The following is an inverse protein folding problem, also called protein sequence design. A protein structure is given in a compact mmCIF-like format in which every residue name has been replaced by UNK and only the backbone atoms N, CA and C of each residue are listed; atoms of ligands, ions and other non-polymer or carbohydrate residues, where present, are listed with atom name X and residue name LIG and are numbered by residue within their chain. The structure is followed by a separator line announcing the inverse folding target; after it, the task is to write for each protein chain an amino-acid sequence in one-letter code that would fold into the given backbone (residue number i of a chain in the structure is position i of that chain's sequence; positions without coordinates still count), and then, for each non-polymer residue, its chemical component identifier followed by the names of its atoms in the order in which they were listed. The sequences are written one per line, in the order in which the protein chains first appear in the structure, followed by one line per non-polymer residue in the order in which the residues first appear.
data_IF_650787748582
#
_entry.id   IF_650787748582
#
_cell.length_a   1.000
_cell.length_b   1.000
_cell.length_c   1.000
_cell.angle_alpha   90.00
_cell.angle_beta   90.00
_cell.angle_gamma   90.00
#
_symmetry.space_group_name_H-M   'P 1'
#
loop_
_entity.id
_entity.type
_entity.pdbx_description
1 polymer ?
#
# COMPACT_ATOMS: atom_id res chain seq x y z
N UNK A 1 -52.50 -9.26 84.99
CA UNK A 1 -52.47 -9.34 82.95
C UNK A 1 -51.18 -8.40 82.55
N UNK A 2 -51.52 -6.97 83.59
CA UNK A 2 -50.46 -6.05 82.98
C UNK A 2 -49.00 -6.39 83.06
N UNK A 3 -48.27 -7.73 83.82
CA UNK A 3 -46.90 -8.09 84.17
C UNK A 3 -46.34 -8.88 82.44
N UNK A 4 -47.69 -10.06 82.65
CA UNK A 4 -46.78 -10.64 80.81
C UNK A 4 -46.98 -10.37 80.00
N UNK A 5 -47.46 -8.74 79.92
CA UNK A 5 -47.80 -8.18 78.16
C UNK A 5 -46.31 -7.03 78.48
N UNK A 6 -45.55 -6.57 79.68
CA UNK A 6 -44.66 -5.96 79.44
C UNK A 6 -43.19 -6.51 79.22
N UNK A 7 -43.26 -8.06 80.03
CA UNK A 7 -42.12 -9.09 79.91
C UNK A 7 -42.03 -9.34 78.18
N UNK A 8 -43.21 -9.13 77.33
CA UNK A 8 -43.29 -9.70 75.76
C UNK A 8 -42.78 -8.60 75.21
N UNK A 9 -43.29 -7.15 75.57
CA UNK A 9 -43.13 -6.26 74.79
C UNK A 9 -41.12 -6.06 75.48
N UNK A 10 -40.70 -6.15 76.55
CA UNK A 10 -39.05 -6.16 75.96
C UNK A 10 -38.31 -7.16 75.55
N UNK A 11 -38.68 -8.69 75.87
CA UNK A 11 -38.44 -9.60 74.54
C UNK A 11 -38.15 -9.12 72.48
N UNK A 12 -39.33 -8.63 73.00
CA UNK A 12 -39.58 -7.80 71.33
C UNK A 12 -38.72 -6.67 70.91
N UNK A 13 -38.24 -5.86 72.02
CA UNK A 13 -37.55 -4.65 71.60
C UNK A 13 -35.88 -5.17 71.52
N UNK A 14 -35.62 -6.48 72.48
CA UNK A 14 -34.44 -7.05 72.22
C UNK A 14 -33.90 -7.67 70.62
N UNK A 15 -35.22 -8.44 70.46
CA UNK A 15 -35.52 -9.01 69.26
C UNK A 15 -35.17 -8.47 68.15
N UNK A 16 -36.09 -7.09 68.26
CA UNK A 16 -36.07 -5.92 66.79
C UNK A 16 -34.65 -5.80 67.17
N UNK A 17 -33.82 -5.54 68.27
CA UNK A 17 -32.27 -5.11 68.17
C UNK A 17 -31.38 -6.10 67.60
N UNK A 18 -31.30 -6.60 67.61
CA UNK A 18 -30.66 -8.15 67.14
C UNK A 18 -31.25 -8.24 65.61
N UNK A 19 -32.26 -7.98 65.03
CA UNK A 19 -32.78 -7.68 63.68
C UNK A 19 -32.30 -6.78 62.66
N UNK A 20 -32.07 -5.20 63.91
CA UNK A 20 -31.00 -4.06 63.18
C UNK A 20 -30.00 -4.23 63.20
N UNK A 21 -29.52 -4.95 64.18
CA UNK A 21 -28.07 -5.03 63.92
C UNK A 21 -27.40 -5.83 62.65
N UNK A 22 -28.05 -7.08 62.54
CA UNK A 22 -28.60 -7.64 61.61
C UNK A 22 -28.75 -7.31 60.16
N UNK A 23 -29.24 -6.27 59.81
CA UNK A 23 -29.53 -5.32 58.69
C UNK A 23 -28.39 -4.09 58.76
N UNK A 24 -27.67 -3.64 59.70
CA UNK A 24 -26.87 -3.02 59.79
C UNK A 24 -25.91 -3.65 59.08
N UNK A 25 -25.30 -5.15 59.42
CA UNK A 25 -24.45 -5.75 59.33
C UNK A 25 -24.28 -6.21 57.57
N UNK A 26 -25.72 -6.13 57.01
CA UNK A 26 -26.05 -6.79 55.98
C UNK A 26 -25.58 -5.73 55.02
N UNK A 27 -25.92 -4.82 55.40
CA UNK A 27 -26.08 -3.36 54.81
C UNK A 27 -24.25 -3.10 54.64
N UNK A 28 -23.56 -3.09 55.64
CA UNK A 28 -22.38 -2.52 55.91
C UNK A 28 -21.42 -3.86 54.63
N UNK A 29 -21.67 -5.23 54.23
CA UNK A 29 -21.16 -5.91 54.00
C UNK A 29 -21.52 -5.96 52.21
N UNK A 30 -22.77 -5.40 51.82
CA UNK A 30 -23.11 -5.13 50.98
C UNK A 30 -22.24 -3.78 50.61
N UNK A 31 -22.12 -2.94 51.06
CA UNK A 31 -21.40 -1.35 50.35
C UNK A 31 -20.07 -1.97 50.31
N UNK A 32 -19.28 -2.60 51.29
CA UNK A 32 -17.95 -2.94 51.19
C UNK A 32 -17.69 -3.60 49.49
N UNK A 33 -18.56 -4.81 49.72
CA UNK A 33 -18.48 -5.77 47.94
C UNK A 33 -18.82 -4.67 46.87
N UNK A 34 -19.52 -3.94 47.05
CA UNK A 34 -19.80 -2.86 45.89
C UNK A 34 -18.84 -2.00 45.57
N UNK A 35 -18.15 -1.07 46.83
CA UNK A 35 -16.83 -0.87 47.16
C UNK A 35 -15.97 -1.59 46.13
N UNK A 36 -15.62 -2.84 46.78
CA UNK A 36 -14.86 -3.22 46.04
C UNK A 36 -14.48 -4.12 44.76
N UNK A 37 -16.01 -3.89 44.08
CA UNK A 37 -16.01 -3.95 42.81
C UNK A 37 -15.81 -3.04 41.80
N UNK A 38 -16.01 -1.67 42.19
CA UNK A 38 -16.30 -0.89 42.25
C UNK A 38 -14.43 -0.12 41.65
N UNK A 39 -13.60 -1.07 42.43
CA UNK A 39 -12.13 -0.44 42.43
C UNK A 39 -12.03 -1.42 41.52
N UNK A 40 -12.19 -2.66 41.79
CA UNK A 40 -11.56 -3.85 40.75
C UNK A 40 -11.81 -3.67 38.93
N UNK A 41 -12.89 -2.91 38.96
CA UNK A 41 -13.51 -1.91 37.50
C UNK A 41 -12.77 -1.55 37.29
N UNK A 42 -12.44 -0.31 38.24
CA UNK A 42 -11.72 1.02 37.82
C UNK A 42 -10.00 0.87 37.26
N UNK A 43 -9.48 -0.11 38.17
CA UNK A 43 -8.10 -0.73 37.89
C UNK A 43 -8.28 -1.59 36.22
N UNK A 44 -9.26 -2.29 36.28
CA UNK A 44 -8.79 -3.24 34.90
C UNK A 44 -9.78 -2.37 34.08
N UNK A 45 -9.92 -1.36 34.08
CA UNK A 45 -10.56 -0.28 33.08
C UNK A 45 -9.23 0.45 32.61
N UNK A 46 -8.76 1.02 33.76
CA UNK A 46 -7.32 1.53 33.51
C UNK A 46 -6.27 1.01 33.27
N UNK A 47 -5.74 -0.52 33.48
CA UNK A 47 -5.22 -1.06 33.20
C UNK A 47 -5.31 -1.75 31.93
N UNK A 48 -6.27 -1.67 31.17
CA UNK A 48 -6.65 -1.84 29.80
C UNK A 48 -6.40 -0.60 29.12
N UNK A 49 -7.01 0.52 29.21
CA UNK A 49 -6.81 1.82 28.12
C UNK A 49 -5.27 2.27 28.33
N UNK A 50 -4.74 2.10 29.63
CA UNK A 50 -3.15 2.35 29.62
C UNK A 50 -2.06 1.08 28.89
N UNK A 51 -2.65 0.07 28.84
CA UNK A 51 -1.68 -1.01 28.00
C UNK A 51 -2.58 -0.68 26.10
N UNK A 52 -3.65 -0.19 26.19
CA UNK A 52 -3.88 0.06 24.80
C UNK A 52 -3.28 1.67 24.39
N UNK A 53 -3.41 1.89 25.17
CA UNK A 53 -2.05 3.48 24.66
C UNK A 53 -0.66 3.39 24.52
N UNK A 54 -0.06 2.30 25.41
CA UNK A 54 1.42 2.17 25.51
C UNK A 54 1.62 1.77 23.90
N UNK A 55 0.39 0.37 23.89
CA UNK A 55 0.43 -0.09 21.99
C UNK A 55 0.52 1.29 20.97
N UNK A 56 -0.51 2.38 21.71
CA UNK A 56 -0.62 2.86 20.24
C UNK A 56 0.64 3.87 20.19
N UNK A 57 1.14 4.50 21.42
CA UNK A 57 1.95 5.37 20.71
C UNK A 57 3.72 4.53 20.54
N UNK A 58 3.55 3.28 20.84
CA UNK A 58 4.47 2.50 19.91
C UNK A 58 4.27 1.98 18.74
N UNK A 59 2.72 1.94 18.20
CA UNK A 59 2.55 2.82 16.94
C UNK A 59 2.77 3.45 15.74
N UNK A 60 2.84 4.40 16.81
CA UNK A 60 2.97 5.89 16.22
C UNK A 60 4.50 6.51 15.98
N UNK A 61 5.36 5.61 16.98
CA UNK A 61 6.45 6.16 16.70
C UNK A 61 7.10 5.33 16.14
N UNK A 62 6.87 4.31 15.58
CA UNK A 62 7.04 3.21 14.33
C UNK A 62 6.82 3.52 12.66
N UNK A 63 5.32 4.33 13.16
CA UNK A 63 4.72 4.55 12.15
C UNK A 63 5.72 5.78 11.42
N UNK A 64 6.29 6.99 12.28
CA UNK A 64 6.89 8.41 12.43
C UNK A 64 8.39 7.77 11.57
N UNK A 65 9.24 6.49 12.31
CA UNK A 65 10.02 6.23 11.77
C UNK A 65 10.05 5.61 10.21
N UNK A 66 9.23 4.68 9.91
CA UNK A 66 8.86 4.55 8.67
C UNK A 66 8.68 5.83 7.54
N UNK A 67 7.96 6.62 8.49
CA UNK A 67 7.47 7.98 7.38
C UNK A 67 9.10 8.69 7.20
N UNK A 68 10.08 9.07 7.97
CA UNK A 68 10.80 9.51 8.22
C UNK A 68 12.09 8.85 7.16
N UNK A 69 11.93 7.21 7.34
CA UNK A 69 13.00 6.46 6.38
C UNK A 69 12.53 6.34 4.71
N UNK A 70 11.32 6.84 4.51
CA UNK A 70 10.08 7.12 3.65
C UNK A 70 10.62 8.74 2.84
N UNK A 71 10.67 9.23 3.41
CA UNK A 71 10.97 10.47 2.81
C UNK A 71 13.11 10.70 2.72
N UNK A 72 13.47 9.93 3.55
CA UNK A 72 14.98 10.43 2.84
C UNK A 72 15.57 9.17 1.15
N UNK A 73 14.46 8.08 1.40
CA UNK A 73 14.58 7.38 0.13
C UNK A 73 13.92 8.48 -1.52
N UNK A 74 12.66 9.11 -0.92
CA UNK A 74 12.40 10.06 -2.08
C UNK A 74 13.25 10.81 -2.14
N UNK A 75 14.02 11.19 -1.37
CA UNK A 75 14.84 12.82 -1.84
C UNK A 75 15.98 11.95 -2.11
N UNK A 76 16.80 11.04 -2.13
CA UNK A 76 17.53 10.17 -2.31
C UNK A 76 17.49 9.69 -4.10
N UNK A 77 16.30 9.15 -4.82
CA UNK A 77 15.56 9.04 -5.54
C UNK A 77 15.48 10.09 -6.30
N UNK A 78 14.77 11.09 -5.74
CA UNK A 78 14.81 12.84 -6.46
C UNK A 78 16.11 13.21 -6.61
N UNK A 79 17.27 12.68 -6.37
CA UNK A 79 18.41 12.92 -6.53
C UNK A 79 19.53 12.36 -7.58
N UNK A 80 19.01 10.97 -7.21
CA UNK A 80 19.58 10.15 -8.97
C UNK A 80 18.82 10.81 -9.97
N UNK A 81 17.42 10.97 -10.23
CA UNK A 81 16.81 11.10 -11.37
C UNK A 81 17.56 12.48 -12.02
N UNK A 82 17.72 13.37 -11.07
CA UNK A 82 18.12 14.96 -11.57
C UNK A 82 19.13 14.47 -11.82
N UNK A 83 20.23 13.44 -11.59
CA UNK A 83 21.56 13.17 -12.39
C UNK A 83 21.67 12.48 -13.36
N UNK A 84 20.64 11.32 -13.46
CA UNK A 84 20.80 10.85 -15.06
C UNK A 84 19.89 12.03 -16.12
N UNK A 85 18.89 12.83 -15.63
CA UNK A 85 18.55 13.77 -16.20
C UNK A 85 19.37 15.00 -16.87
N UNK A 86 20.42 14.80 -16.19
CA UNK A 86 21.70 16.17 -15.88
C UNK A 86 22.46 15.31 -17.31
N UNK A 87 22.88 13.98 -17.54
CA UNK A 87 23.30 13.07 -17.89
C UNK A 87 23.06 12.77 -19.47
N UNK A 88 21.28 12.69 -19.33
CA UNK A 88 21.08 12.78 -20.87
C UNK A 88 21.24 14.05 -21.52
N UNK A 89 20.84 15.70 -20.62
CA UNK A 89 20.91 16.90 -21.53
C UNK A 89 21.97 17.10 -21.73
N UNK A 90 22.92 16.55 -21.00
CA UNK A 90 24.27 17.20 -21.39
C UNK A 90 25.55 16.20 -22.34
N UNK A 91 24.65 15.40 -22.92
CA UNK A 91 24.73 14.38 -24.10
C UNK A 91 26.36 13.32 -23.46
N UNK A 92 25.80 13.17 -22.53
CA UNK A 92 26.75 12.22 -22.11
C UNK A 92 26.20 9.93 -22.38
N UNK A 93 25.06 10.48 -22.59
CA UNK A 93 24.27 9.66 -23.65
C UNK A 93 23.64 9.74 -24.60
N UNK A 94 23.75 10.99 -25.18
CA UNK A 94 23.82 11.51 -26.58
C UNK A 94 24.78 11.60 -27.40
N UNK A 95 26.01 10.12 -27.23
CA UNK A 95 25.61 8.91 -28.11
C UNK A 95 24.24 8.96 -28.37
N UNK A 96 23.18 9.19 -29.08
CA UNK A 96 23.50 9.18 -30.70
C UNK A 96 24.38 8.22 -30.90
N UNK A 97 24.23 6.57 -30.76
CA UNK A 97 24.88 6.23 -31.72
C UNK A 97 24.14 6.81 -32.68
N UNK A 98 25.28 7.83 -33.74
CA UNK A 98 25.08 7.69 -35.14
C UNK A 98 24.68 6.32 -35.55
N UNK A 99 23.63 5.44 -35.88
CA UNK A 99 23.59 4.50 -36.30
C UNK A 99 24.78 3.81 -36.72
N UNK A 100 25.61 2.51 -35.90
CA UNK A 100 27.26 2.27 -36.28
C UNK A 100 26.15 1.94 -37.90
N UNK A 101 26.86 2.33 -38.44
CA UNK A 101 26.50 2.05 -40.45
C UNK A 101 27.47 0.66 -39.97
N UNK A 102 27.14 -0.21 -39.16
CA UNK A 102 27.11 -1.30 -39.54
C UNK A 102 26.23 -1.57 -40.77
N UNK A 103 26.94 -2.28 -41.79
CA UNK A 103 26.84 -2.68 -43.33
C UNK A 103 25.86 -3.43 -43.01
N UNK A 104 24.33 -3.12 -42.67
CA UNK A 104 23.17 -3.65 -42.74
C UNK A 104 22.67 -3.81 -44.22
N UNK A 105 22.70 -5.24 -44.50
CA UNK A 105 22.40 -5.39 -46.12
C UNK A 105 21.11 -4.49 -46.21
N UNK A 106 21.61 -3.46 -47.28
CA UNK A 106 20.00 -2.74 -47.61
C UNK A 106 18.89 -3.91 -47.91
N UNK A 107 17.99 -4.07 -47.40
CA UNK A 107 16.86 -4.51 -47.94
C UNK A 107 16.90 -4.89 -49.30
N UNK A 108 16.34 -6.12 -49.91
CA UNK A 108 16.22 -5.97 -51.51
C UNK A 108 15.12 -5.00 -51.54
N UNK A 109 15.20 -4.64 -52.45
CA UNK A 109 13.79 -3.72 -53.06
C UNK A 109 13.23 -5.08 -53.79
N UNK A 110 11.59 -4.61 -53.85
CA UNK A 110 10.35 -5.34 -53.77
C UNK A 110 10.02 -5.28 -55.37
N UNK A 111 10.09 -5.74 -56.23
CA UNK A 111 9.56 -5.40 -57.80
C UNK A 111 7.55 -5.55 -58.24
N UNK A 112 7.08 -6.61 -56.91
CA UNK A 112 5.96 -6.32 -57.08
C UNK A 112 5.63 -7.65 -57.74
N UNK A 113 6.55 -8.80 -57.36
CA UNK A 113 6.38 -10.43 -57.79
C UNK A 113 5.05 -10.99 -57.02
N UNK A 114 3.80 -11.40 -58.06
CA UNK A 114 3.13 -11.91 -57.30
C UNK A 114 3.25 -13.76 -56.94
N UNK A 115 4.02 -13.70 -56.02
CA UNK A 115 4.89 -14.73 -55.42
C UNK A 115 4.19 -13.90 -53.94
N UNK A 116 3.62 -15.30 -53.35
CA UNK A 116 3.30 -15.45 -51.14
C UNK A 116 5.29 -15.41 -50.65
N UNK A 117 6.07 -16.20 -51.42
CA UNK A 117 7.19 -16.35 -50.49
C UNK A 117 8.03 -14.60 -50.88
N UNK A 118 7.92 -14.54 -51.90
CA UNK A 118 8.53 -13.17 -52.19
C UNK A 118 8.17 -12.03 -51.51
N UNK A 119 6.65 -11.83 -51.25
CA UNK A 119 5.65 -11.24 -50.20
C UNK A 119 6.25 -11.21 -49.30
N UNK A 120 6.53 -12.46 -48.07
CA UNK A 120 6.63 -12.65 -47.00
C UNK A 120 8.17 -12.53 -46.82
N UNK A 121 9.17 -12.98 -47.26
CA UNK A 121 10.34 -12.78 -47.34
C UNK A 121 11.00 -11.39 -47.68
N UNK A 122 9.84 -10.58 -48.31
CA UNK A 122 9.82 -8.84 -48.15
C UNK A 122 9.67 -8.39 -46.89
N UNK A 123 8.86 -8.79 -45.80
CA UNK A 123 8.04 -8.18 -45.25
C UNK A 123 8.93 -8.45 -43.90
N UNK A 124 9.28 -9.73 -43.79
CA UNK A 124 10.43 -10.15 -42.48
C UNK A 124 11.76 -9.81 -43.07
N UNK A 125 12.07 -9.14 -44.06
CA UNK A 125 13.15 -8.46 -44.55
C UNK A 125 13.09 -6.72 -43.82
N UNK A 126 11.72 -6.83 -44.26
CA UNK A 126 11.71 -4.86 -43.64
C UNK A 126 11.76 -5.14 -42.48
N UNK A 127 10.42 -5.87 -41.32
CA UNK A 127 10.69 -6.00 -40.13
C UNK A 127 12.11 -6.34 -39.05
N UNK A 128 12.88 -6.93 -39.52
CA UNK A 128 14.49 -7.46 -39.12
C UNK A 128 14.91 -6.10 -39.40
N UNK A 129 14.86 -5.06 -40.68
CA UNK A 129 15.54 -3.98 -40.91
C UNK A 129 14.60 -2.88 -40.01
N UNK A 130 13.57 -2.61 -39.37
CA UNK A 130 13.23 -1.85 -38.20
C UNK A 130 13.36 -2.42 -36.97
N UNK A 131 13.57 -3.04 -36.62
CA UNK A 131 14.45 -3.99 -35.46
C UNK A 131 15.75 -3.57 -35.01
N UNK A 132 16.18 -3.25 -36.21
CA UNK A 132 17.76 -3.20 -36.07
C UNK A 132 18.08 -1.65 -36.11
N UNK A 133 16.93 -0.98 -36.50
CA UNK A 133 17.00 0.55 -36.48
C UNK A 133 16.17 1.40 -35.77
N UNK A 134 15.82 0.26 -34.81
CA UNK A 134 14.82 0.80 -33.49
C UNK A 134 13.76 1.93 -34.23
N UNK A 135 13.46 1.45 -34.59
CA UNK A 135 12.15 2.30 -35.62
C UNK A 135 10.89 1.57 -35.25
N UNK A 136 9.85 2.26 -34.19
CA UNK A 136 8.86 1.54 -33.85
C UNK A 136 7.17 2.62 -34.53
N UNK A 137 7.64 3.84 -34.78
CA UNK A 137 6.77 4.05 -35.57
C UNK A 137 5.68 4.08 -36.73
N UNK A 138 4.70 3.28 -37.04
CA UNK A 138 3.99 2.93 -37.80
C UNK A 138 3.86 3.84 -38.98
N UNK A 139 3.91 5.08 -38.73
CA UNK A 139 4.39 6.18 -40.02
C UNK A 139 5.33 5.84 -40.77
N UNK A 140 6.49 5.82 -39.94
CA UNK A 140 7.79 5.98 -40.36
C UNK A 140 8.13 4.62 -41.53
N UNK A 141 7.27 3.62 -40.51
CA UNK A 141 7.94 1.83 -41.13
C UNK A 141 7.08 2.19 -42.25
N UNK A 142 5.33 2.34 -42.80
CA UNK A 142 4.97 2.41 -43.85
C UNK A 142 5.61 3.43 -45.01
N UNK A 143 6.36 4.78 -44.35
CA UNK A 143 6.83 5.38 -45.52
C UNK A 143 8.21 4.71 -45.95
N UNK A 144 9.08 4.00 -44.92
CA UNK A 144 10.64 3.45 -45.22
C UNK A 144 9.99 2.23 -46.05
N UNK A 145 9.03 1.30 -45.92
CA UNK A 145 8.21 0.06 -47.01
C UNK A 145 8.43 0.51 -48.55
N UNK A 146 7.61 1.83 -48.65
CA UNK A 146 7.51 2.74 -49.99
C UNK A 146 8.77 2.66 -50.67
N UNK A 147 9.73 3.23 -49.94
CA UNK A 147 10.86 3.20 -50.65
C UNK A 147 11.46 2.25 -51.02
N UNK A 148 11.06 0.79 -50.74
CA UNK A 148 11.60 -0.41 -51.20
C UNK A 148 11.00 -0.88 -52.27
N UNK A 149 10.12 -0.21 -53.09
CA UNK A 149 9.38 -0.82 -53.63
C UNK A 149 9.60 -0.07 -54.92
N UNK A 150 9.31 -1.04 -56.19
CA UNK A 150 10.07 -0.80 -57.64
C UNK A 150 9.24 -1.41 -58.61
N UNK A 151 9.64 -0.98 -59.87
CA UNK A 151 8.72 -1.60 -60.89
C UNK A 151 6.83 -1.30 -60.61
N UNK A 152 6.72 -2.82 -61.05
CA UNK A 152 4.95 -2.64 -60.38
C UNK A 152 4.12 -2.67 -59.12
N UNK A 153 5.32 -2.79 -58.30
CA UNK A 153 4.74 -2.67 -56.35
C UNK A 153 4.68 -0.87 -56.41
N UNK A 154 5.57 0.22 -56.91
CA UNK A 154 5.34 1.44 -56.86
C UNK A 154 3.76 1.94 -57.63
N UNK A 155 3.42 1.11 -58.87
CA UNK A 155 2.01 1.66 -59.33
C UNK A 155 0.60 1.15 -58.76
N UNK A 156 1.41 0.60 -57.39
CA UNK A 156 -0.37 0.17 -56.60
C UNK A 156 0.14 0.13 -55.64
N UNK A 157 0.93 1.13 -55.03
CA UNK A 157 1.09 1.46 -53.37
C UNK A 157 0.72 2.83 -53.88
#
# INVERSE_FOLDING_TARGET
MTSALGDRVVTFEEFMGDVKEKIDDVDDRFNDRLRTMQEQLREFVWDTIGSSEDKLAGKDDALEFMVTALKEDINELKGEIKIFKAAIGNGMLASKSKPQAMDMPKSKAFRGARSASEVDNFLWAMEQYFHAMSIDDDATKVNTIAMYFTDVALLWW
#
